data_IF_178187118735
#
_entry.id   IF_178187118735
#
_cell.length_a   1.000
_cell.length_b   1.000
_cell.length_c   1.000
_cell.angle_alpha   90.00
_cell.angle_beta   90.00
_cell.angle_gamma   90.00
#
_symmetry.space_group_name_H-M   'P 1'
#
loop_
_entity.id
_entity.type
_entity.pdbx_description
1 polymer ?
#
# COMPACT_ATOMS: atom_id res chain seq x y z
N UNK A 1 17.72 -18.90 11.32
CA UNK A 1 18.44 -18.30 11.51
C UNK A 1 18.75 -17.65 10.03
N UNK A 2 17.88 -16.65 9.96
CA UNK A 2 17.29 -15.65 8.93
C UNK A 2 18.57 -14.99 8.53
N UNK A 3 19.50 -15.73 7.95
CA UNK A 3 20.47 -14.48 7.51
C UNK A 3 19.79 -13.17 6.55
N UNK A 4 19.87 -12.00 7.45
CA UNK A 4 19.60 -10.71 6.59
C UNK A 4 20.34 -10.55 5.49
N UNK A 5 20.28 -10.14 4.40
CA UNK A 5 21.04 -10.07 3.35
C UNK A 5 21.26 -8.76 3.18
N UNK A 6 22.67 -8.73 3.22
CA UNK A 6 23.34 -7.45 3.16
C UNK A 6 23.16 -6.61 1.55
N UNK A 7 22.21 -5.40 1.71
CA UNK A 7 21.59 -4.62 0.79
C UNK A 7 23.46 -4.04 0.66
N UNK A 8 23.79 -3.77 -0.58
CA UNK A 8 24.42 -2.07 -0.41
C UNK A 8 23.92 -1.24 -0.40
N UNK A 9 22.70 -0.97 -1.20
CA UNK A 9 21.95 0.43 -0.85
C UNK A 9 20.05 -0.03 -0.81
N UNK A 10 19.41 0.31 0.24
CA UNK A 10 18.42 0.39 0.04
C UNK A 10 17.47 1.56 -0.16
N UNK A 11 16.54 1.44 -1.29
CA UNK A 11 15.66 2.33 -2.17
C UNK A 11 14.16 2.48 -1.67
N UNK A 12 13.69 3.21 -1.04
CA UNK A 12 11.94 3.60 -0.68
C UNK A 12 11.45 4.32 -1.85
N UNK A 13 10.50 3.99 -2.31
CA UNK A 13 9.83 4.32 -3.78
C UNK A 13 8.46 4.70 -3.15
N UNK A 14 7.78 5.68 -3.55
CA UNK A 14 6.09 6.01 -3.54
C UNK A 14 5.53 4.87 -4.44
N UNK A 15 4.26 5.54 -4.72
CA UNK A 15 3.26 4.83 -5.72
C UNK A 15 3.74 4.42 -7.06
N UNK A 16 3.86 3.76 -7.59
CA UNK A 16 4.50 3.22 -9.04
C UNK A 16 3.19 3.89 -9.73
N UNK A 17 2.05 3.37 -10.17
CA UNK A 17 0.82 3.76 -10.80
C UNK A 17 1.02 3.42 -12.24
N UNK A 18 1.57 2.10 -12.15
CA UNK A 18 1.87 1.80 -13.61
C UNK A 18 2.82 2.89 -14.53
N UNK A 19 3.83 3.79 -13.81
CA UNK A 19 4.64 4.64 -14.25
C UNK A 19 6.20 3.53 -14.98
N UNK A 20 6.13 2.83 -15.82
CA UNK A 20 7.06 1.88 -16.13
C UNK A 20 8.26 2.59 -16.66
N UNK A 21 8.18 3.53 -17.55
CA UNK A 21 9.41 4.06 -18.17
C UNK A 21 10.00 4.97 -17.16
N UNK A 22 9.71 5.73 -16.04
CA UNK A 22 9.56 6.25 -15.17
C UNK A 22 10.73 5.44 -13.70
N UNK A 23 9.84 4.55 -13.20
CA UNK A 23 10.94 3.37 -12.84
C UNK A 23 11.97 3.12 -13.50
N UNK A 24 11.95 2.67 -14.84
CA UNK A 24 13.33 1.59 -15.38
C UNK A 24 14.19 3.19 -15.48
N UNK A 25 14.27 4.58 -16.08
CA UNK A 25 14.59 5.72 -15.83
C UNK A 25 14.96 6.07 -14.07
N UNK A 26 14.55 5.89 -13.42
CA UNK A 26 14.96 5.59 -12.22
C UNK A 26 15.96 4.62 -11.47
N UNK A 27 15.92 3.56 -11.72
CA UNK A 27 17.24 2.14 -11.81
C UNK A 27 18.14 2.99 -12.43
N UNK A 28 17.65 3.10 -13.39
CA UNK A 28 19.56 3.76 -14.31
C UNK A 28 19.87 4.90 -13.49
N UNK A 29 19.39 5.86 -13.42
CA UNK A 29 19.91 7.22 -12.40
C UNK A 29 20.55 6.72 -10.99
N UNK A 30 20.02 5.70 -10.38
CA UNK A 30 20.69 5.29 -9.16
C UNK A 30 21.47 3.84 -9.16
N UNK A 31 21.64 3.65 -10.52
CA UNK A 31 22.83 2.64 -10.91
C UNK A 31 22.41 1.10 -10.28
N UNK A 32 20.91 1.05 -10.12
CA UNK A 32 20.22 -0.17 -9.53
C UNK A 32 21.23 -1.11 -9.82
N UNK A 33 21.34 -2.16 -8.97
CA UNK A 33 22.21 -3.53 -9.13
C UNK A 33 21.21 -4.62 -8.48
N UNK A 34 20.31 -5.33 -9.25
CA UNK A 34 19.67 -6.27 -8.52
C UNK A 34 20.10 -7.40 -8.00
N UNK A 35 21.59 -7.58 -7.57
CA UNK A 35 22.41 -8.45 -6.73
C UNK A 35 22.72 -8.14 -5.82
N UNK A 36 22.79 -6.45 -5.85
CA UNK A 36 23.55 -5.88 -4.61
C UNK A 36 22.94 -4.87 -3.49
N UNK A 37 21.57 -4.12 -4.68
CA UNK A 37 20.59 -3.52 -3.95
C UNK A 37 18.95 -3.89 -3.22
N UNK A 38 18.45 -3.20 -2.87
CA UNK A 38 17.13 -3.38 -2.69
C UNK A 38 16.11 -2.27 -2.91
N UNK A 39 14.91 -2.40 -3.73
CA UNK A 39 13.65 -1.67 -3.78
C UNK A 39 12.67 -2.27 -2.85
N UNK A 40 11.94 -1.07 -2.17
CA UNK A 40 11.02 -1.00 -1.38
C UNK A 40 9.60 0.08 -2.07
N UNK A 41 8.41 -0.85 -2.39
CA UNK A 41 7.84 0.27 -2.79
C UNK A 41 6.24 0.33 -1.70
N UNK A 42 6.00 1.78 -1.83
CA UNK A 42 4.59 2.09 -0.87
C UNK A 42 3.20 1.19 -1.51
N UNK A 43 3.49 0.23 -2.62
CA UNK A 43 2.33 -0.26 -3.02
C UNK A 43 1.56 0.87 -4.44
N UNK A 44 0.65 0.63 -4.47
CA UNK A 44 0.03 1.40 -5.88
C UNK A 44 0.76 1.06 -7.53
N UNK A 45 1.22 -0.19 -7.30
CA UNK A 45 1.95 -0.68 -8.48
C UNK A 45 1.25 -0.25 -9.28
N UNK A 46 -0.13 -0.61 -9.26
CA UNK A 46 -0.64 -0.61 -11.21
C UNK A 46 -1.85 0.76 -11.14
N UNK A 47 -2.16 1.09 -12.05
CA UNK A 47 -3.07 2.26 -12.69
C UNK A 47 -2.43 3.27 -12.90
N UNK A 48 -3.47 4.38 -13.91
CA UNK A 48 -2.81 5.32 -13.90
C UNK A 48 -1.80 5.94 -15.26
N UNK A 49 -0.88 4.94 -14.84
CA UNK A 49 0.33 5.53 -15.77
C UNK A 49 0.33 4.66 -17.20
N UNK A 50 1.43 4.35 -17.56
CA UNK A 50 1.17 3.96 -19.05
C UNK A 50 1.15 2.69 -19.61
N UNK A 51 1.87 1.84 -18.43
CA UNK A 51 1.72 0.53 -18.52
C UNK A 51 1.84 -0.41 -17.08
N UNK A 52 0.77 -0.40 -16.81
CA UNK A 52 0.74 -1.10 -15.52
C UNK A 52 0.89 -2.83 -15.66
N UNK A 53 1.06 -3.25 -17.19
CA UNK A 53 1.29 -4.68 -17.02
C UNK A 53 3.60 -4.70 -17.28
N UNK A 54 3.40 -3.71 -17.51
CA UNK A 54 4.92 -4.01 -17.71
C UNK A 54 5.96 -3.97 -16.31
N UNK A 55 5.44 -2.40 -15.27
CA UNK A 55 5.24 -2.35 -14.16
C UNK A 55 5.02 -3.37 -12.92
N UNK A 56 3.77 -4.33 -13.03
CA UNK A 56 3.67 -5.24 -12.64
C UNK A 56 4.51 -6.32 -12.36
N UNK A 57 5.04 -6.46 -13.82
CA UNK A 57 5.71 -7.88 -14.11
C UNK A 57 7.35 -7.62 -13.72
N UNK A 58 7.72 -6.75 -13.98
CA UNK A 58 8.94 -5.94 -13.46
C UNK A 58 9.07 -6.45 -11.82
N UNK A 59 8.04 -5.85 -10.76
CA UNK A 59 7.98 -5.91 -9.58
C UNK A 59 8.03 -7.37 -9.00
N UNK A 60 7.35 -8.40 -10.15
CA UNK A 60 7.02 -9.79 -9.77
C UNK A 60 8.55 -10.04 -9.54
N UNK A 61 9.29 -9.93 -11.03
CA UNK A 61 10.73 -10.68 -11.62
C UNK A 61 11.42 -9.78 -10.47
N UNK A 62 11.72 -8.87 -10.12
CA UNK A 62 12.90 -8.53 -8.79
C UNK A 62 12.62 -8.72 -7.81
N UNK A 63 11.18 -8.91 -7.10
CA UNK A 63 10.55 -9.69 -6.13
C UNK A 63 10.85 -10.88 -5.67
N UNK A 64 10.64 -11.98 -6.75
CA UNK A 64 11.48 -13.41 -7.37
C UNK A 64 12.92 -13.57 -7.03
N UNK A 65 13.79 -12.45 -7.32
CA UNK A 65 15.07 -12.37 -6.93
C UNK A 65 15.54 -11.90 -5.94
N UNK A 66 14.55 -10.86 -4.95
CA UNK A 66 14.50 -10.90 -3.27
C UNK A 66 15.33 -9.23 -3.39
N UNK A 67 15.21 -8.94 -4.71
CA UNK A 67 15.83 -7.17 -4.75
C UNK A 67 14.45 -6.10 -4.84
N UNK A 68 13.44 -7.00 -4.62
CA UNK A 68 12.28 -5.97 -4.60
C UNK A 68 11.63 -6.94 -3.36
N UNK A 69 10.67 -5.55 -2.60
CA UNK A 69 9.41 -6.36 -1.20
C UNK A 69 8.55 -4.59 -1.79
N UNK A 70 7.28 -4.94 -2.26
CA UNK A 70 6.26 -4.04 -2.16
C UNK A 70 5.03 -4.62 -1.03
N UNK A 71 4.23 -3.17 -0.39
CA UNK A 71 3.19 -3.77 0.32
C UNK A 71 1.94 -3.29 -0.44
N UNK A 72 0.66 -3.71 -0.27
CA UNK A 72 -0.05 -3.53 -1.25
C UNK A 72 -1.11 -2.04 -0.95
N UNK A 73 -1.00 -1.54 -2.09
CA UNK A 73 -2.41 -0.07 -2.19
C UNK A 73 -3.35 -0.51 -2.25
N UNK A 74 -4.14 0.65 -2.59
CA UNK A 74 -5.92 0.43 -2.45
C UNK A 74 -6.03 0.56 -4.28
N UNK A 75 -5.24 0.85 -4.79
CA UNK A 75 -5.58 0.01 -6.23
C UNK A 75 -4.87 -1.21 -6.81
N UNK A 76 -3.92 -1.97 -6.27
CA UNK A 76 -3.62 -3.17 -6.22
C UNK A 76 -4.84 -4.00 -5.80
N UNK A 77 -5.44 -3.74 -4.40
CA UNK A 77 -6.62 -4.11 -4.11
C UNK A 77 -7.83 -4.20 -4.91
N UNK A 78 -7.61 -3.07 -5.67
CA UNK A 78 -9.10 -3.38 -6.20
C UNK A 78 -8.77 -3.97 -7.42
N UNK A 79 -8.04 -3.79 -8.39
CA UNK A 79 -7.27 -4.82 -9.25
C UNK A 79 -7.87 -6.24 -9.22
N UNK A 80 -7.88 -6.56 -7.86
CA UNK A 80 -8.38 -8.09 -7.17
C UNK A 80 -9.54 -8.10 -7.48
N UNK A 81 -10.38 -7.31 -7.23
CA UNK A 81 -11.92 -7.00 -7.17
C UNK A 81 -12.06 -7.24 -8.66
N UNK A 82 -11.47 -6.44 -9.40
CA UNK A 82 -11.63 -6.35 -10.99
C UNK A 82 -11.32 -7.70 -11.32
N UNK A 83 -10.12 -8.11 -11.43
CA UNK A 83 -10.16 -9.43 -11.85
C UNK A 83 -10.94 -10.87 -11.18
N UNK A 84 -11.40 -10.72 -10.08
CA UNK A 84 -12.74 -11.60 -9.24
C UNK A 84 -14.00 -11.80 -10.39
N UNK A 85 -14.35 -10.04 -10.68
CA UNK A 85 -15.45 -10.00 -11.05
C UNK A 85 -16.54 -9.22 -10.07
N UNK A 86 -15.81 -8.83 -9.00
CA UNK A 86 -16.64 -8.22 -8.17
C UNK A 86 -16.80 -6.59 -8.02
N UNK A 87 -15.92 -5.99 -9.34
CA UNK A 87 -15.97 -4.23 -9.41
C UNK A 87 -15.61 -4.20 -11.11
N UNK A 88 -16.34 -3.52 -11.45
CA UNK A 88 -16.17 -3.19 -13.12
C UNK A 88 -14.81 -2.58 -13.14
N UNK A 89 -14.01 -2.59 -14.30
CA UNK A 89 -12.70 -2.08 -14.92
C UNK A 89 -13.13 -0.62 -14.99
N UNK A 90 -12.17 0.55 -14.39
CA UNK A 90 -12.02 1.43 -15.26
C UNK A 90 -11.22 2.08 -15.95
N UNK A 91 -11.96 2.12 -17.30
CA UNK A 91 -11.01 2.89 -18.33
C UNK A 91 -9.82 3.74 -17.89
N UNK A 92 -10.24 4.44 -17.01
CA UNK A 92 -9.13 5.65 -16.26
C UNK A 92 -7.61 5.13 -15.74
N UNK A 93 -8.06 3.33 -14.95
CA UNK A 93 -7.01 2.75 -14.42
C UNK A 93 -6.19 1.61 -15.05
N UNK A 94 -6.43 1.85 -16.44
CA UNK A 94 -5.59 1.77 -17.48
C UNK A 94 -5.06 0.13 -17.14
N UNK A 95 -5.85 -0.81 -17.09
CA UNK A 95 -5.46 -1.99 -16.26
C UNK A 95 -5.81 -3.37 -17.03
N UNK A 96 -6.52 -2.85 -17.92
CA UNK A 96 -6.69 -3.81 -19.00
C UNK A 96 -6.02 -4.94 -19.87
N UNK A 97 -4.54 -4.25 -19.90
CA UNK A 97 -3.73 -5.18 -20.21
C UNK A 97 -3.08 -6.23 -19.70
N UNK A 98 -3.18 -5.70 -18.06
CA UNK A 98 -2.80 -7.00 -17.39
C UNK A 98 -4.06 -8.35 -17.24
N UNK A 99 -5.28 -8.14 -17.36
CA UNK A 99 -6.45 -8.32 -17.50
C UNK A 99 -6.77 -9.60 -18.51
N UNK A 100 -5.81 -9.12 -19.55
CA UNK A 100 -6.10 -9.77 -20.90
C UNK A 100 -4.60 -10.50 -21.64
N UNK A 101 -4.05 -10.49 -20.62
CA UNK A 101 -2.26 -11.00 -20.54
C UNK A 101 -2.81 -12.63 -20.32
N UNK A 102 -1.59 -13.71 -20.98
CA UNK A 102 -1.98 -14.87 -20.38
C UNK A 102 -1.22 -15.01 -19.02
N UNK A 103 -0.60 -14.51 -18.89
CA UNK A 103 0.18 -14.49 -17.66
C UNK A 103 -0.60 -13.59 -16.27
N UNK A 104 -1.86 -13.10 -16.38
CA UNK A 104 -3.22 -12.18 -15.87
C UNK A 104 -3.34 -13.24 -14.52
N UNK A 105 -3.37 -14.72 -14.08
CA UNK A 105 -3.69 -14.88 -13.10
C UNK A 105 -2.12 -15.26 -12.14
N UNK A 106 -1.27 -15.24 -12.72
CA UNK A 106 0.27 -15.63 -12.09
C UNK A 106 0.49 -14.14 -12.08
N UNK A 107 -0.09 -13.13 -12.27
CA UNK A 107 0.87 -12.04 -11.95
C UNK A 107 -0.30 -11.71 -10.83
N UNK A 108 -1.59 -11.50 -10.60
CA UNK A 108 -2.31 -11.37 -9.80
C UNK A 108 -2.33 -12.04 -8.42
N UNK A 109 -2.16 -13.37 -8.75
CA UNK A 109 -2.01 -14.22 -7.55
C UNK A 109 -0.71 -14.22 -6.64
N UNK A 110 0.22 -13.38 -7.50
CA UNK A 110 1.26 -12.96 -6.67
C UNK A 110 1.46 -11.70 -5.93
N UNK A 111 0.33 -10.70 -6.54
CA UNK A 111 -0.01 -9.68 -5.68
C UNK A 111 -0.86 -9.62 -4.73
N UNK A 112 -1.62 -10.62 -4.48
CA UNK A 112 -2.77 -10.40 -3.56
C UNK A 112 -1.90 -11.68 -2.48
N UNK A 113 -0.66 -11.94 -2.45
CA UNK A 113 0.11 -12.39 -1.60
C UNK A 113 1.42 -11.05 -0.69
N UNK A 114 1.37 -10.13 -1.54
CA UNK A 114 1.94 -8.95 -0.64
C UNK A 114 1.50 -8.94 0.01
N UNK A 115 2.62 -7.98 1.08
CA UNK A 115 2.22 -7.71 2.49
C UNK A 115 1.63 -6.38 2.62
N UNK A 116 0.53 -5.97 3.74
CA UNK A 116 0.34 -4.29 3.76
C UNK A 116 1.06 -3.86 4.62
N UNK A 117 2.54 -4.41 5.43
CA UNK A 117 3.53 -4.20 6.21
C UNK A 117 4.61 -4.26 6.33
N UNK A 118 5.81 -3.68 5.96
CA UNK A 118 6.78 -4.11 5.69
C UNK A 118 8.11 -3.39 6.61
N UNK A 119 9.08 -4.11 7.17
CA UNK A 119 10.12 -3.43 7.85
C UNK A 119 11.55 -3.11 7.33
N UNK A 120 11.80 -2.51 6.66
CA UNK A 120 13.41 -2.06 5.82
C UNK A 120 14.36 -2.65 6.33
N UNK A 121 14.13 -1.63 7.92
CA UNK A 121 15.11 -1.89 8.94
C UNK A 121 14.45 -1.84 10.39
N UNK A 122 15.34 -2.27 11.21
CA UNK A 122 14.88 -1.74 12.59
C UNK A 122 14.07 -0.01 13.22
N UNK A 123 14.64 0.94 12.77
CA UNK A 123 14.41 2.11 12.61
C UNK A 123 13.02 2.75 11.90
N UNK A 124 12.48 1.65 10.78
CA UNK A 124 11.52 2.00 9.57
C UNK A 124 10.39 1.46 9.54
N UNK A 125 9.18 1.50 9.06
CA UNK A 125 7.99 0.79 8.89
C UNK A 125 7.68 1.54 7.27
N UNK A 126 7.50 0.60 6.86
CA UNK A 126 6.73 0.81 5.44
C UNK A 126 5.22 0.36 5.04
N UNK A 127 4.30 1.19 5.17
CA UNK A 127 3.04 1.07 4.95
C UNK A 127 2.21 1.22 3.48
N UNK A 128 1.43 1.43 3.11
CA UNK A 128 0.49 2.00 1.43
C UNK A 128 0.21 3.61 2.53
N UNK A 129 -0.55 3.79 3.20
CA UNK A 129 -1.13 4.65 3.37
C UNK A 129 -0.92 5.10 5.15
N UNK A 130 0.05 4.60 6.24
CA UNK A 130 0.43 4.90 7.23
C UNK A 130 0.00 3.77 8.09
N UNK A 131 -0.07 3.97 9.44
CA UNK A 131 -0.54 3.61 10.91
C UNK A 131 -1.56 4.22 11.62
N UNK A 132 -2.43 3.64 12.25
CA UNK A 132 -3.40 4.80 12.68
C UNK A 132 -2.40 5.25 14.02
N UNK A 133 -3.34 6.43 14.65
CA UNK A 133 -2.71 6.77 15.70
C UNK A 133 -2.80 6.16 16.96
N UNK A 134 -3.92 5.11 16.92
CA UNK A 134 -4.07 3.97 18.35
C UNK A 134 -3.72 2.68 17.81
N UNK A 135 -2.45 2.50 16.88
CA UNK A 135 -1.91 1.42 16.82
C UNK A 135 -0.68 1.67 17.32
N UNK A 136 0.32 1.13 17.55
CA UNK A 136 1.41 0.32 18.23
C UNK A 136 1.54 -0.33 17.03
N UNK A 137 3.19 -0.07 16.20
CA UNK A 137 3.81 -1.20 15.29
C UNK A 137 3.31 -2.72 15.23
N UNK A 138 3.68 -2.97 16.69
CA UNK A 138 2.91 -4.18 16.93
C UNK A 138 1.85 -5.07 16.43
N UNK A 139 0.86 -4.00 16.93
CA UNK A 139 -0.52 -4.38 16.41
C UNK A 139 -0.61 -3.85 15.54
N UNK A 140 -0.56 -2.92 14.65
CA UNK A 140 -0.33 -2.77 13.17
C UNK A 140 -0.40 -4.39 12.61
N UNK A 141 1.29 -5.12 12.54
CA UNK A 141 2.14 -5.99 11.92
C UNK A 141 1.04 -7.20 12.31
N UNK A 142 0.53 -7.16 13.56
CA UNK A 142 -0.85 -8.40 13.88
C UNK A 142 -1.97 -8.44 12.90
N UNK A 143 -2.40 -6.90 13.39
CA UNK A 143 -4.02 -7.01 12.14
C UNK A 143 -3.32 -6.59 10.82
N UNK A 144 -2.32 -6.64 10.17
CA UNK A 144 -1.60 -6.56 8.73
C UNK A 144 -2.08 -8.30 8.12
N UNK A 145 -0.91 -9.04 9.05
CA UNK A 145 -1.52 -10.56 9.33
C UNK A 145 -2.23 -11.22 8.64
N UNK A 146 -3.33 -10.51 9.87
CA UNK A 146 -4.83 -11.10 10.05
C UNK A 146 -5.51 -10.73 8.33
N UNK A 147 -5.38 -9.76 7.57
CA UNK A 147 -6.24 -9.47 6.60
C UNK A 147 -5.42 -9.96 5.07
N UNK A 148 -4.05 -10.44 5.17
CA UNK A 148 -2.89 -10.95 4.48
C UNK A 148 -3.55 -12.54 4.30
N UNK A 149 -3.92 -13.11 5.58
CA UNK A 149 -4.26 -14.50 5.67
C UNK A 149 -5.73 -14.41 4.88
N UNK A 150 -6.28 -13.52 4.42
CA UNK A 150 -7.45 -13.69 3.64
C UNK A 150 -7.31 -13.47 2.11
N UNK A 151 -6.26 -12.43 1.63
CA UNK A 151 -5.95 -11.89 0.54
C UNK A 151 -5.33 -12.79 -0.32
N UNK A 152 -4.30 -13.62 0.41
CA UNK A 152 -2.99 -14.92 0.27
C UNK A 152 -3.74 -16.06 0.36
N UNK A 153 -4.46 -16.27 1.35
CA UNK A 153 -5.81 -17.44 1.09
C UNK A 153 -6.17 -17.99 -0.02
N UNK A 154 -6.63 -19.20 0.14
CA UNK A 154 -7.88 -20.16 -1.22
C UNK A 154 -8.60 -19.18 -1.68
N UNK A 155 -8.46 -19.07 -3.14
CA UNK A 155 -9.66 -17.66 -4.01
C UNK A 155 -10.98 -18.01 -3.42
N UNK A 156 -11.66 -18.89 -3.13
CA UNK A 156 -12.67 -18.83 -2.12
C UNK A 156 -12.74 -17.46 -0.96
N UNK A 157 -11.67 -17.90 -0.42
CA UNK A 157 -11.98 -16.89 0.91
C UNK A 157 -11.22 -15.11 0.38
N UNK A 158 -10.65 -15.56 -0.84
CA UNK A 158 -10.34 -13.69 -1.15
C UNK A 158 -11.84 -13.49 -2.01
N UNK A 159 -13.14 -14.37 -2.77
CA UNK A 159 -14.11 -13.92 -3.03
C UNK A 159 -15.06 -13.82 -2.16
N UNK A 160 -15.07 -14.30 -0.82
CA UNK A 160 -15.99 -13.68 0.05
C UNK A 160 -15.29 -12.23 1.33
N UNK A 161 -14.05 -12.51 0.70
CA UNK A 161 -13.84 -10.95 1.33
C UNK A 161 -13.40 -9.79 0.07
N UNK A 162 -13.46 -9.70 -0.78
CA UNK A 162 -13.40 -8.83 -1.77
C UNK A 162 -14.65 -7.80 -1.70
N UNK A 163 -15.94 -8.40 -2.08
CA UNK A 163 -16.99 -7.37 -1.76
C UNK A 163 -17.23 -6.45 -0.37
N UNK A 164 -16.38 -6.94 0.12
CA UNK A 164 -16.89 -6.87 1.51
C UNK A 164 -16.05 -5.55 2.16
N UNK A 165 -14.59 -5.65 1.31
CA UNK A 165 -13.75 -4.59 1.52
C UNK A 165 -13.82 -2.75 1.84
N UNK A 166 -14.67 -2.90 1.21
CA UNK A 166 -14.87 -0.98 0.52
C UNK A 166 -16.18 -0.98 0.79
N UNK A 167 -16.63 -0.14 1.76
CA UNK A 167 -17.97 0.33 2.05
C UNK A 167 -17.82 1.74 1.72
N UNK A 168 -19.04 2.65 1.76
CA UNK A 168 -18.82 3.99 1.66
C UNK A 168 -19.12 4.66 3.94
N UNK A 169 -19.40 3.38 4.11
CA UNK A 169 -19.29 3.83 5.80
C UNK A 169 -17.53 3.24 6.34
N UNK A 170 -17.13 4.06 7.51
CA UNK A 170 -15.51 3.98 7.79
C UNK A 170 -15.99 3.51 8.88
N UNK A 171 -15.71 2.44 9.20
CA UNK A 171 -15.97 1.88 10.51
C UNK A 171 -14.91 1.54 11.40
N UNK A 172 -15.22 2.66 12.25
CA UNK A 172 -14.22 3.16 13.70
C UNK A 172 -13.42 1.82 14.56
N UNK A 173 -12.14 2.12 14.53
CA UNK A 173 -11.67 0.76 14.61
C UNK A 173 -12.04 0.74 16.15
N UNK A 174 -12.32 -0.78 16.88
CA UNK A 174 -12.83 -1.49 18.27
C UNK A 174 -11.88 -2.51 17.79
N UNK A 175 -11.23 -3.11 18.79
CA UNK A 175 -10.50 -3.93 19.14
C UNK A 175 -11.77 -5.73 19.35
N UNK A 176 -13.45 -5.15 19.42
CA UNK A 176 -14.25 -5.77 19.52
C UNK A 176 -14.52 -6.24 18.02
N UNK A 177 -14.21 -5.21 16.91
CA UNK A 177 -14.61 -5.49 15.59
C UNK A 177 -14.28 -6.69 15.15
N UNK A 178 -15.42 -7.39 14.66
CA UNK A 178 -15.32 -8.67 14.61
C UNK A 178 -15.82 -9.14 12.53
N UNK A 179 -14.98 -10.00 12.29
CA UNK A 179 -15.87 -10.57 10.89
C UNK A 179 -15.35 -9.18 9.72
N UNK A 180 -16.30 -9.51 8.58
CA UNK A 180 -15.50 -8.41 7.58
C UNK A 180 -15.68 -6.83 8.06
N UNK A 181 -16.70 -6.68 8.56
CA UNK A 181 -15.87 -5.03 9.47
C UNK A 181 -14.55 -5.20 9.79
N UNK A 182 -14.69 -5.76 10.62
CA UNK A 182 -12.66 -5.44 11.43
C UNK A 182 -11.90 -5.60 10.32
N UNK A 183 -11.75 -6.40 9.21
CA UNK A 183 -11.07 -7.08 7.97
C UNK A 183 -11.06 -5.77 7.41
N UNK A 184 -12.44 -4.98 6.65
CA UNK A 184 -12.65 -3.76 6.29
C UNK A 184 -11.58 -2.29 6.81
N UNK A 185 -12.05 -2.23 8.00
CA UNK A 185 -10.93 -1.91 8.95
C UNK A 185 -10.37 -1.53 8.72
N UNK A 186 -9.11 -2.56 9.09
CA UNK A 186 -7.54 -2.97 8.40
C UNK A 186 -7.24 -2.29 7.10
N UNK A 187 -8.11 -2.98 6.20
CA UNK A 187 -7.84 -2.37 4.68
C UNK A 187 -7.68 -1.46 4.55
N UNK A 188 -9.01 -0.30 5.29
CA UNK A 188 -9.17 1.40 5.42
C UNK A 188 -8.11 1.76 5.88
N UNK A 189 -7.46 1.51 6.96
CA UNK A 189 -6.45 2.37 7.65
C UNK A 189 -4.99 2.01 6.82
N UNK A 190 -4.59 0.45 6.43
CA UNK A 190 -3.38 0.37 5.60
C UNK A 190 -3.13 0.96 4.37
N UNK A 191 -4.70 1.10 3.70
CA UNK A 191 -4.51 1.95 2.27
C UNK A 191 -5.63 2.98 2.27
N UNK A 192 -6.41 3.41 2.80
CA UNK A 192 -7.13 4.59 2.59
C UNK A 192 -7.16 5.73 3.33
N UNK A 193 -6.31 5.86 4.78
CA UNK A 193 -6.38 6.98 5.32
C UNK A 193 -5.26 7.94 4.62
N UNK A 194 -5.80 9.14 4.94
CA UNK A 194 -5.93 10.57 5.17
C UNK A 194 -6.03 11.18 6.24
N UNK A 195 -6.81 11.38 6.25
CA UNK A 195 -7.74 12.48 7.36
C UNK A 195 -8.30 11.69 8.35
N UNK A 196 -8.23 11.60 9.77
CA UNK A 196 -9.07 11.20 11.01
C UNK A 196 -9.35 12.09 11.84
N UNK A 197 -10.60 11.89 12.62
CA UNK A 197 -10.43 12.55 13.94
C UNK A 197 -9.85 11.97 15.08
N UNK A 198 -10.09 12.59 16.20
CA UNK A 198 -9.07 11.84 17.71
C UNK A 198 -9.51 10.61 18.01
N UNK A 199 -10.59 10.08 17.57
CA UNK A 199 -10.97 8.61 17.66
C UNK A 199 -10.68 7.78 16.62
N UNK A 200 -9.77 8.41 16.01
CA UNK A 200 -9.20 7.25 14.70
C UNK A 200 -10.55 7.31 14.01
N UNK A 201 -12.01 7.71 13.58
CA UNK A 201 -12.65 7.96 12.84
C UNK A 201 -11.83 8.24 11.52
N UNK A 202 -12.39 7.15 10.12
CA UNK A 202 -11.53 8.22 9.05
C UNK A 202 -12.50 8.84 8.25
N UNK A 203 -12.10 10.08 7.46
CA UNK A 203 -12.70 10.75 6.15
C UNK A 203 -11.90 10.24 4.71
N UNK A 204 -13.05 10.33 4.22
CA UNK A 204 -12.48 9.63 2.58
C UNK A 204 -12.58 10.48 1.22
N UNK A 205 -13.35 11.55 1.59
CA UNK A 205 -13.70 12.91 0.31
C UNK A 205 -12.29 13.05 0.42
N UNK A 206 -11.46 13.61 1.22
CA UNK A 206 -10.33 14.53 1.15
C UNK A 206 -9.40 14.23 0.78
N UNK A 207 -8.87 14.65 -0.52
CA UNK A 207 -7.78 14.61 -1.05
C UNK A 207 -6.71 15.69 -1.57
N UNK A 208 -6.86 16.57 -0.79
CA UNK A 208 -6.42 17.70 -1.14
C UNK A 208 -5.11 18.19 -0.16
N UNK A 209 -4.55 19.16 -0.31
CA UNK A 209 -2.89 19.33 -0.10
C UNK A 209 -3.58 19.86 1.70
N UNK A 210 -2.29 20.57 2.41
CA UNK A 210 -2.46 20.43 3.73
C UNK A 210 -2.91 21.91 4.27
N UNK A 211 -2.68 22.87 3.01
CA UNK A 211 -3.24 24.42 3.09
C UNK A 211 -4.69 24.12 2.19
N UNK A 212 -5.05 23.52 1.82
CA UNK A 212 -6.23 23.05 2.20
C UNK A 212 -7.82 22.90 2.90
N UNK A 213 -8.92 23.45 3.01
CA UNK A 213 -9.60 23.81 4.56
C UNK A 213 -10.45 21.87 4.15
N UNK A 214 -9.72 21.58 5.67
CA UNK A 214 -9.95 20.28 5.97
C UNK A 214 -11.51 20.56 6.51
N UNK A 215 -12.17 19.19 6.44
CA UNK A 215 -13.34 18.98 7.52
C UNK A 215 -13.27 19.16 8.85
N UNK A 216 -14.38 19.64 9.81
CA UNK A 216 -14.00 19.99 10.74
C UNK A 216 -14.05 18.70 12.00
N UNK A 217 -13.13 18.83 12.73
CA UNK A 217 -12.66 17.72 13.39
C UNK A 217 -11.63 16.60 12.95
N UNK A 218 -11.39 16.68 11.69
CA UNK A 218 -10.37 16.45 11.50
C UNK A 218 -8.45 16.59 10.69
N UNK A 219 -8.15 15.68 11.15
CA UNK A 219 -6.25 16.03 10.71
C UNK A 219 -6.04 15.09 10.18
N UNK A 220 -4.51 15.07 9.02
CA UNK A 220 -4.04 14.36 9.01
C UNK A 220 -3.74 13.05 10.24
N UNK A 221 -4.00 12.14 9.44
CA UNK A 221 -3.52 10.87 10.58
C UNK A 221 -1.99 10.96 11.39
N UNK A 222 -0.82 11.35 10.98
CA UNK A 222 0.30 12.00 10.98
C UNK A 222 0.39 13.27 12.30
N UNK A 223 -0.47 13.61 12.61
CA UNK A 223 -0.83 14.79 13.43
C UNK A 223 -1.14 14.23 14.83
N UNK A 224 -1.61 13.16 15.13
CA UNK A 224 -2.12 12.63 16.09
C UNK A 224 -1.01 12.35 16.24
N UNK A 225 -0.45 12.83 17.47
CA UNK A 225 0.94 12.42 17.88
C UNK A 225 1.17 10.99 18.65
N UNK A 226 1.40 9.64 18.50
CA UNK A 226 1.89 8.71 19.41
C UNK A 226 3.30 8.65 18.87
N UNK A 227 4.31 8.94 20.17
CA UNK A 227 5.50 8.45 19.96
C UNK A 227 5.55 6.93 19.73
N UNK A 228 6.67 7.34 18.35
CA UNK A 228 6.78 5.53 17.63
C UNK A 228 8.24 5.69 17.88
N UNK A 229 9.01 4.15 18.30
CA UNK A 229 10.15 4.32 18.17
C UNK A 229 10.69 3.92 16.31
N UNK A 230 9.67 3.79 15.34
CA UNK A 230 9.94 3.28 14.14
C UNK A 230 9.43 4.31 13.21
N UNK A 231 10.43 4.82 12.36
CA UNK A 231 9.96 6.11 11.24
C UNK A 231 8.53 5.26 10.20
N UNK A 232 7.47 6.02 10.23
CA UNK A 232 6.68 5.37 9.31
C UNK A 232 7.17 5.99 7.50
N UNK A 233 7.18 4.82 6.73
CA UNK A 233 7.52 5.38 5.08
C UNK A 233 5.97 5.33 4.56
N UNK A 234 5.64 6.27 3.80
CA UNK A 234 3.81 5.69 3.31
C UNK A 234 3.76 6.52 1.88
N UNK A 235 3.12 6.02 1.04
CA UNK A 235 2.58 6.61 -0.50
C UNK A 235 1.33 7.01 -0.47
N UNK A 236 0.05 6.90 -1.15
CA UNK A 236 -1.18 7.26 -1.09
C UNK A 236 -1.75 8.37 -1.22
N UNK A 237 -1.10 9.95 -0.81
CA UNK A 237 -1.85 10.61 -0.43
C UNK A 237 -0.55 11.88 -1.56
N UNK A 238 -0.64 11.69 -2.52
CA UNK A 238 -0.25 12.78 -3.74
C UNK A 238 -0.23 13.66 -3.66
N UNK A 239 -1.08 14.40 -2.90
CA UNK A 239 -1.53 16.23 -2.87
C UNK A 239 -0.35 16.36 -1.46
N UNK A 240 0.39 15.49 -1.11
CA UNK A 240 1.44 16.11 -0.34
C UNK A 240 2.78 16.31 -1.19
N UNK A 241 2.77 15.82 -2.07
CA UNK A 241 4.32 16.07 -3.28
C UNK A 241 5.30 15.67 -2.47
N UNK A 242 5.24 14.25 -1.79
CA UNK A 242 6.78 13.96 -1.19
C UNK A 242 7.18 14.88 -0.13
N UNK A 243 6.64 15.88 0.13
CA UNK A 243 7.29 17.07 1.32
C UNK A 243 6.60 17.24 2.65
N UNK A 244 5.93 15.72 2.93
CA UNK A 244 6.28 15.70 4.55
C UNK A 244 6.69 15.02 5.12
N UNK A 245 7.84 15.18 5.79
CA UNK A 245 9.12 14.84 6.37
C UNK A 245 9.28 15.14 8.06
N UNK A 246 8.90 13.96 8.78
CA UNK A 246 9.41 14.26 10.30
C UNK A 246 10.27 13.27 10.93
N UNK A 247 10.55 13.18 11.93
CA UNK A 247 11.20 12.16 12.83
C UNK A 247 10.24 10.99 12.75
N UNK A 248 9.43 11.10 12.70
CA UNK A 248 8.08 9.97 12.88
C UNK A 248 7.42 10.16 11.34
N UNK A 249 7.72 10.45 10.63
CA UNK A 249 6.76 9.88 8.88
C UNK A 249 7.65 10.40 7.95
N UNK A 250 7.76 9.69 6.60
CA UNK A 250 8.01 10.76 5.73
C UNK A 250 6.86 10.21 4.61
N UNK A 251 6.12 11.12 4.22
CA UNK A 251 5.56 10.63 2.67
C UNK A 251 6.41 10.32 1.34
N UNK A 252 6.12 9.63 0.29
CA UNK A 252 7.16 9.38 -0.96
C UNK A 252 6.11 9.28 -2.34
N UNK A 253 4.50 9.56 -1.78
CA UNK A 253 4.15 9.82 -2.95
C UNK A 253 3.86 11.14 -3.77
N UNK A 254 4.34 11.50 -4.87
CA UNK A 254 4.78 12.85 -5.46
C UNK A 254 3.40 13.15 -6.39
N UNK A 255 2.12 12.43 -6.64
CA UNK A 255 1.67 12.19 -8.49
C UNK A 255 1.67 11.62 -9.27
#
# INVERSE_FOLDING_TARGET
MNHQKNYRYQYVIGDLQGCFEAFEQLKKAILFDENLDKIWLCGDIVARGEDSLATLSEAKRLSEKGALTTVLGNHDINLLAVWRGFVAAKPKDKTQSILQSPHCDELLNWLRCQPLLALPDEKTVLTHAGIPPNWSVKEAKKYAKELETHLGGSLKKLDKLLPNLYSKKADVWSKDLQGYSRLRAIANYFTRMRLCDEHGTLEFSFKESLNDPMPKGFLPWFFWQIPRKRKILFGHWAALEAQVQTDHVQALDAG
#
